data_IF_595737681659
#
_entry.id   IF_595737681659
#
_cell.length_a   1.000
_cell.length_b   1.000
_cell.length_c   1.000
_cell.angle_alpha   90.00
_cell.angle_beta   90.00
_cell.angle_gamma   90.00
#
_symmetry.space_group_name_H-M   'P 1'
#
loop_
_entity.id
_entity.type
_entity.pdbx_description
1 polymer ?
#
# COMPACT_ATOMS: atom_id res chain seq x y z
N UNK A 1 38.74 42.35 -9.10
CA UNK A 1 37.70 42.65 -7.73
C UNK A 1 37.50 41.70 -6.69
N UNK A 2 37.78 42.06 -5.15
CA UNK A 2 37.80 41.36 -4.09
C UNK A 2 36.62 41.09 -3.55
N UNK A 3 35.82 39.77 -3.42
CA UNK A 3 34.72 39.64 -2.62
C UNK A 3 35.09 40.61 -1.19
N UNK A 4 33.99 41.42 -0.57
CA UNK A 4 34.41 41.94 0.78
C UNK A 4 33.94 41.07 1.76
N UNK A 5 34.94 40.71 2.71
CA UNK A 5 34.55 40.08 4.08
C UNK A 5 33.27 39.75 4.32
N UNK A 6 32.21 41.20 4.66
CA UNK A 6 30.98 40.99 4.51
C UNK A 6 30.04 40.39 4.22
N UNK A 7 30.30 40.15 3.01
CA UNK A 7 29.57 39.65 1.84
C UNK A 7 29.99 38.21 1.74
N UNK A 8 30.90 37.90 1.99
CA UNK A 8 31.28 36.05 2.88
C UNK A 8 30.94 35.80 3.84
N UNK A 9 31.03 36.58 5.23
CA UNK A 9 30.27 36.42 6.20
C UNK A 9 28.59 36.43 6.14
N UNK A 10 27.79 37.04 5.81
CA UNK A 10 26.38 37.30 5.20
C UNK A 10 26.20 35.90 4.06
N UNK A 11 27.15 35.20 2.99
CA UNK A 11 26.85 34.29 2.58
C UNK A 11 26.69 32.74 3.38
N UNK A 12 27.72 32.67 3.98
CA UNK A 12 28.14 31.90 5.43
C UNK A 12 26.85 31.56 6.11
N UNK A 13 26.70 32.64 6.89
CA UNK A 13 25.17 33.02 7.77
C UNK A 13 24.19 32.24 6.96
N UNK A 14 23.82 32.78 5.86
CA UNK A 14 22.83 32.78 5.16
C UNK A 14 22.34 30.51 5.08
N UNK A 15 23.05 30.50 4.04
CA UNK A 15 23.95 28.86 3.88
C UNK A 15 23.51 27.92 5.71
N UNK A 16 24.35 28.90 6.62
CA UNK A 16 24.00 27.60 7.95
C UNK A 16 22.29 27.50 8.30
N UNK A 17 21.85 28.98 8.19
CA UNK A 17 20.56 29.63 8.14
C UNK A 17 19.27 28.16 7.46
N UNK A 18 19.90 28.19 6.17
CA UNK A 18 18.82 27.68 5.28
C UNK A 18 19.29 25.98 5.76
N UNK A 19 20.31 25.57 5.98
CA UNK A 19 20.79 23.93 6.47
C UNK A 19 20.18 23.52 7.40
N UNK A 20 20.46 24.27 8.54
CA UNK A 20 19.56 24.31 9.91
C UNK A 20 17.77 24.13 9.92
N UNK A 21 17.38 25.20 8.71
CA UNK A 21 15.42 25.13 8.76
C UNK A 21 15.25 23.98 7.95
N UNK A 22 16.62 23.22 7.20
CA UNK A 22 16.17 21.95 6.22
C UNK A 22 15.86 20.87 7.11
N UNK A 23 17.39 20.78 7.95
CA UNK A 23 17.44 20.03 9.06
C UNK A 23 16.00 19.83 10.24
N UNK A 24 15.72 20.99 10.43
CA UNK A 24 14.48 21.00 11.40
C UNK A 24 13.30 20.53 10.41
N UNK A 25 12.87 20.36 9.48
CA UNK A 25 12.03 20.26 8.05
C UNK A 25 12.08 19.00 8.69
N UNK A 26 13.02 18.01 7.73
CA UNK A 26 13.22 16.83 7.98
C UNK A 26 12.89 16.18 9.62
N UNK A 27 13.44 16.47 10.02
CA UNK A 27 13.12 16.16 11.43
C UNK A 27 11.42 15.81 11.73
N UNK A 28 11.16 17.29 11.75
CA UNK A 28 9.47 16.88 11.70
C UNK A 28 8.85 16.35 11.08
N UNK A 29 9.02 15.82 9.81
CA UNK A 29 8.47 15.10 8.65
C UNK A 29 8.61 13.75 8.99
N UNK A 30 9.79 13.34 9.59
CA UNK A 30 10.56 11.92 10.03
C UNK A 30 9.21 11.53 11.10
N UNK A 31 9.92 12.82 12.56
CA UNK A 31 8.72 12.15 13.62
C UNK A 31 7.35 12.20 13.34
N UNK A 32 6.59 12.73 12.48
CA UNK A 32 5.12 12.41 12.04
C UNK A 32 4.82 11.50 11.26
N UNK A 33 6.08 10.98 10.54
CA UNK A 33 5.85 9.86 9.71
C UNK A 33 5.97 8.33 10.90
N UNK A 34 6.53 8.60 11.86
CA UNK A 34 7.25 7.66 12.78
C UNK A 34 6.00 7.11 13.53
N UNK A 35 5.01 8.56 13.53
CA UNK A 35 3.75 8.50 14.66
C UNK A 35 2.40 7.88 13.78
N UNK A 36 2.55 8.23 12.85
CA UNK A 36 1.61 7.42 11.98
C UNK A 36 2.08 6.23 11.16
N UNK A 37 3.43 5.29 11.79
CA UNK A 37 3.60 4.05 11.29
C UNK A 37 2.93 3.48 12.99
N UNK A 38 2.97 4.15 14.03
CA UNK A 38 3.32 3.70 14.86
C UNK A 38 1.50 3.45 15.34
N UNK A 39 0.72 4.39 14.92
CA UNK A 39 -0.73 4.47 14.99
C UNK A 39 -1.10 3.31 13.78
N UNK A 40 -0.40 3.05 12.88
CA UNK A 40 -0.99 1.92 11.84
C UNK A 40 -0.69 0.76 12.28
N UNK A 41 0.82 0.20 12.62
CA UNK A 41 0.68 -0.53 13.42
C UNK A 41 -0.28 -1.07 14.82
N UNK A 42 -0.75 0.03 15.69
CA UNK A 42 -1.71 -0.69 16.48
C UNK A 42 -3.00 -0.89 15.76
N UNK A 43 -3.77 0.06 14.62
CA UNK A 43 -4.61 -0.39 14.27
C UNK A 43 -4.80 -1.83 13.46
N UNK A 44 -3.09 -2.54 12.94
CA UNK A 44 -3.54 -3.82 12.16
C UNK A 44 -2.74 -4.57 13.09
N UNK A 45 -2.68 -4.42 14.54
CA UNK A 45 -1.99 -5.50 15.53
C UNK A 45 -0.74 -5.90 15.15
N UNK A 46 -0.18 -5.30 13.99
CA UNK A 46 1.77 -5.68 13.49
C UNK A 46 2.61 -5.33 15.27
N UNK A 47 3.31 -6.45 15.37
CA UNK A 47 4.15 -6.34 16.24
C UNK A 47 5.63 -7.14 15.28
N UNK A 48 6.74 -6.68 15.48
CA UNK A 48 7.82 -6.79 15.17
C UNK A 48 9.21 -7.39 15.97
N UNK A 49 9.79 -8.62 15.50
CA UNK A 49 10.84 -9.15 16.30
C UNK A 49 11.71 -8.50 16.93
N UNK A 50 12.21 -7.28 16.38
CA UNK A 50 13.16 -6.34 17.02
C UNK A 50 13.23 -5.31 16.65
N UNK A 51 14.34 -4.50 16.90
CA UNK A 51 14.22 -2.77 16.35
C UNK A 51 14.90 -3.00 15.18
N UNK A 52 15.29 -3.86 14.56
CA UNK A 52 16.18 -3.63 13.25
C UNK A 52 14.84 -4.11 12.39
N UNK A 53 13.81 -4.94 12.29
CA UNK A 53 12.96 -5.51 11.79
C UNK A 53 12.09 -4.45 11.35
N UNK A 54 11.82 -3.56 12.75
CA UNK A 54 10.79 -2.44 12.83
C UNK A 54 11.15 -1.40 12.02
N UNK A 55 12.52 -1.13 11.94
CA UNK A 55 13.02 0.17 10.98
C UNK A 55 13.44 -0.30 9.51
N UNK A 56 13.39 -1.77 9.24
CA UNK A 56 13.39 -1.85 7.61
C UNK A 56 12.21 -2.12 7.21
N UNK A 57 10.97 -2.07 8.34
CA UNK A 57 9.67 -2.52 8.12
C UNK A 57 9.01 -0.64 8.20
N UNK A 58 9.38 0.04 8.35
CA UNK A 58 9.58 1.66 8.75
C UNK A 58 9.64 1.68 7.38
N UNK A 59 10.82 1.88 6.94
CA UNK A 59 11.32 2.61 5.55
C UNK A 59 10.25 1.65 3.73
N UNK A 60 10.13 0.34 4.30
CA UNK A 60 8.78 -0.11 3.21
C UNK A 60 8.02 0.63 3.63
N UNK A 61 7.22 1.14 4.99
CA UNK A 61 5.99 1.73 5.49
C UNK A 61 5.73 3.34 4.22
N UNK A 62 7.23 4.11 4.82
CA UNK A 62 7.22 5.07 4.86
C UNK A 62 6.73 5.54 2.35
N UNK A 63 7.76 4.60 2.32
CA UNK A 63 7.86 4.54 0.71
C UNK A 63 6.31 3.96 -0.03
N UNK A 64 5.80 3.00 0.63
CA UNK A 64 4.54 2.57 0.60
C UNK A 64 3.38 3.93 0.67
N UNK A 65 4.20 5.03 1.83
CA UNK A 65 2.81 5.81 2.27
C UNK A 65 3.48 6.87 0.87
N UNK A 66 4.07 7.24 0.12
CA UNK A 66 4.98 8.42 -0.86
C UNK A 66 3.97 8.07 -2.14
N UNK A 67 4.30 6.00 -2.57
CA UNK A 67 3.72 5.88 -2.93
C UNK A 67 2.04 5.98 -3.30
N UNK A 68 1.56 6.13 -2.26
CA UNK A 68 -0.28 6.07 -2.53
C UNK A 68 -0.13 7.79 -2.35
N UNK A 69 0.32 8.76 -1.50
CA UNK A 69 0.01 10.06 -1.68
C UNK A 69 0.02 10.41 -3.48
N UNK A 70 1.82 9.88 -4.00
CA UNK A 70 1.93 10.19 -5.45
C UNK A 70 0.65 9.98 -6.31
N UNK A 71 0.35 8.74 -5.93
CA UNK A 71 -0.59 8.07 -6.95
C UNK A 71 -2.29 8.70 -6.64
N UNK A 72 -2.37 9.01 -5.52
CA UNK A 72 -3.57 9.57 -5.55
C UNK A 72 -3.70 11.06 -5.50
N UNK A 73 -2.61 11.84 -5.97
CA UNK A 73 -2.47 13.36 -6.54
C UNK A 73 -3.10 13.34 -8.06
N UNK A 74 -3.14 12.78 -8.52
CA UNK A 74 -3.62 12.15 -10.14
C UNK A 74 -5.03 11.99 -9.67
N UNK A 75 -5.54 12.39 -10.83
CA UNK A 75 -7.10 12.65 -11.16
C UNK A 75 -7.17 10.81 -11.59
N UNK A 76 -7.60 9.93 -11.04
CA UNK A 76 -7.60 8.51 -11.46
C UNK A 76 -9.22 8.46 -10.81
N UNK A 77 -9.83 7.50 -11.46
CA UNK A 77 -10.95 6.64 -11.02
C UNK A 77 -11.00 6.03 -10.09
N UNK A 78 -10.55 5.39 -9.43
CA UNK A 78 -10.05 4.75 -8.18
C UNK A 78 -8.25 5.43 -6.93
N UNK A 79 -7.91 4.89 -5.84
CA UNK A 79 -7.79 5.42 -4.75
C UNK A 79 -6.80 4.72 -4.36
N UNK A 80 -5.56 4.74 -3.79
CA UNK A 80 -5.08 3.76 -2.91
C UNK A 80 -4.99 4.27 -1.43
N UNK A 81 -5.07 3.04 -0.50
CA UNK A 81 -5.47 3.57 1.35
C UNK A 81 -3.81 2.46 1.91
N UNK A 82 -3.49 3.39 2.64
CA UNK A 82 -2.65 2.82 4.06
C UNK A 82 -3.96 1.51 4.37
N UNK A 83 -3.87 0.31 4.33
CA UNK A 83 -4.27 -1.38 4.61
C UNK A 83 -2.83 -2.42 5.51
N UNK A 84 -3.84 -3.00 5.80
CA UNK A 84 -2.59 -4.71 6.41
C UNK A 84 -1.31 -4.71 5.53
N UNK A 85 -1.12 -4.34 4.48
CA UNK A 85 -0.23 -4.57 3.81
C UNK A 85 1.38 -3.39 3.37
N UNK A 86 0.87 -2.21 4.14
CA UNK A 86 1.60 -1.17 3.75
C UNK A 86 3.15 -1.59 4.60
N UNK A 87 3.11 -2.05 5.22
CA UNK A 87 4.28 -2.76 5.46
C UNK A 87 5.15 -3.74 4.86
N UNK A 88 4.69 -4.49 3.83
CA UNK A 88 5.50 -4.99 2.97
C UNK A 88 6.28 -4.61 1.13
N UNK A 89 6.84 -5.38 0.67
CA UNK A 89 7.41 -5.00 -0.83
C UNK A 89 6.88 -5.47 -1.70
N UNK A 90 6.33 -5.29 -2.74
CA UNK A 90 5.62 -6.04 -3.50
C UNK A 90 5.75 -7.46 -3.76
N UNK A 91 7.43 -7.43 -3.82
CA UNK A 91 7.91 -9.07 -4.28
C UNK A 91 7.50 -9.74 -2.52
N UNK A 92 7.00 -9.43 -1.45
CA UNK A 92 7.12 -9.50 -0.33
C UNK A 92 5.60 -10.33 -0.20
N UNK A 93 4.95 -9.54 -0.76
CA UNK A 93 3.02 -9.45 -1.06
C UNK A 93 3.09 -10.78 -2.08
N UNK A 94 3.89 -10.88 -2.94
CA UNK A 94 3.33 -11.52 -4.18
C UNK A 94 3.77 -13.14 -3.64
N UNK A 95 4.75 -12.71 -2.90
CA UNK A 95 5.46 -14.20 -2.58
C UNK A 95 4.61 -15.25 -1.46
N UNK A 96 3.75 -14.00 -0.62
CA UNK A 96 2.76 -14.50 0.51
C UNK A 96 1.42 -14.63 0.09
N UNK A 97 0.76 -13.70 -0.41
CA UNK A 97 -0.69 -13.52 -1.07
C UNK A 97 -1.35 -13.65 -1.81
N UNK A 98 -0.12 -14.05 -3.08
CA UNK A 98 -0.60 -14.81 -4.24
C UNK A 98 -0.75 -16.28 -4.64
N UNK A 99 -1.36 -16.54 -5.53
CA UNK A 99 -1.28 -18.32 -6.21
C UNK A 99 0.03 -18.59 -6.07
N UNK A 100 0.80 -19.70 -5.66
CA UNK A 100 1.85 -20.24 -6.10
C UNK A 100 1.52 -21.19 -7.56
N UNK A 101 0.43 -21.39 -7.96
CA UNK A 101 0.19 -22.02 -9.35
C UNK A 101 -1.06 -23.07 -8.85
N UNK A 102 -2.04 -21.89 -10.11
CA UNK A 102 -3.08 -23.09 -10.10
C UNK A 102 -2.86 -24.34 -11.11
N UNK A 103 -2.66 -25.84 -10.55
CA UNK A 103 -2.28 -26.66 -11.42
C UNK A 103 -4.04 -26.39 -12.24
N UNK A 104 -3.79 -26.41 -13.09
CA UNK A 104 -5.34 -26.81 -14.21
C UNK A 104 -5.30 -28.14 -13.95
N UNK A 105 -6.13 -29.11 -13.11
CA UNK A 105 -6.49 -30.01 -13.53
C UNK A 105 -7.23 -30.59 -14.61
N UNK A 106 -6.45 -30.74 -15.90
CA UNK A 106 -7.19 -31.12 -17.12
C UNK A 106 -7.61 -32.76 -16.96
N UNK A 107 -9.07 -32.23 -17.04
CA UNK A 107 -9.92 -33.04 -16.85
C UNK A 107 -11.53 -32.38 -16.20
N UNK A 108 -12.21 -31.44 -16.87
CA UNK A 108 -13.13 -31.21 -16.53
C UNK A 108 -14.48 -32.20 -17.51
N UNK A 109 -14.74 -33.30 -16.42
CA UNK A 109 -15.60 -34.18 -17.21
C UNK A 109 -16.70 -33.22 -17.66
N UNK A 110 -17.47 -33.77 -18.85
CA UNK A 110 -18.56 -32.75 -19.75
C UNK A 110 -19.87 -32.79 -18.59
N UNK A 111 -20.20 -32.03 -17.63
CA UNK A 111 -21.60 -31.82 -17.00
C UNK A 111 -22.69 -31.53 -18.23
N UNK A 112 -23.55 -32.41 -18.45
CA UNK A 112 -24.51 -32.36 -19.08
C UNK A 112 -25.81 -31.12 -19.36
N UNK A 113 -25.21 -30.18 -18.38
CA UNK A 113 -25.73 -28.78 -18.02
C UNK A 113 -25.58 -27.78 -19.35
N UNK A 114 -26.22 -27.25 -19.76
CA UNK A 114 -26.06 -26.61 -20.97
C UNK A 114 -27.31 -25.03 -20.49
N UNK A 115 -27.21 -24.51 -20.86
CA UNK A 115 -27.36 -23.22 -20.70
C UNK A 115 -28.77 -22.20 -21.27
N UNK A 116 -29.62 -21.79 -21.27
CA UNK A 116 -31.04 -21.37 -21.81
C UNK A 116 -30.65 -20.33 -22.63
N UNK A 117 -31.40 -20.52 -23.94
CA UNK A 117 -31.25 -19.37 -24.82
C UNK A 117 -31.69 -17.68 -24.04
N UNK A 118 -31.14 -16.59 -23.80
CA UNK A 118 -31.68 -15.51 -23.03
C UNK A 118 -31.20 -14.41 -23.90
N UNK A 119 -32.13 -13.72 -24.48
CA UNK A 119 -32.18 -12.52 -24.62
C UNK A 119 -31.36 -11.51 -23.55
N UNK A 120 -29.93 -10.60 -24.49
CA UNK A 120 -29.57 -9.47 -23.62
C UNK A 120 -30.53 -8.34 -23.03
N UNK A 121 -31.58 -8.59 -23.76
CA UNK A 121 -32.39 -7.37 -23.49
C UNK A 121 -33.51 -7.43 -22.12
N UNK A 122 -33.59 -9.11 -22.11
CA UNK A 122 -33.95 -10.02 -20.58
C UNK A 122 -32.85 -9.24 -19.20
N UNK A 123 -32.11 -9.11 -19.88
CA UNK A 123 -31.05 -9.35 -18.69
C UNK A 123 -31.07 -7.43 -17.83
N UNK A 124 -31.37 -7.96 -16.00
CA UNK A 124 -30.70 -7.00 -15.31
C UNK A 124 -29.56 -5.49 -15.65
N UNK A 125 -30.02 -4.83 -15.64
CA UNK A 125 -29.11 -3.84 -15.81
C UNK A 125 -27.36 -3.40 -14.72
N UNK A 126 -27.66 -4.21 -13.26
CA UNK A 126 -26.52 -4.85 -12.21
C UNK A 126 -27.33 -6.07 -11.82
N UNK A 127 -25.98 -6.45 -10.81
CA UNK A 127 -26.55 -7.75 -10.02
C UNK A 127 -25.56 -7.44 -9.27
N UNK A 128 -26.15 -7.73 -7.67
CA UNK A 128 -25.34 -7.74 -6.45
C UNK A 128 -26.04 -8.52 -5.86
N UNK A 129 -25.36 -9.94 -5.84
CA UNK A 129 -25.61 -11.28 -4.65
C UNK A 129 -25.50 -11.22 -3.52
N UNK A 130 -24.72 -10.47 -2.80
CA UNK A 130 -24.67 -9.89 -1.71
C UNK A 130 -26.35 -9.14 -1.05
N UNK A 131 -27.18 -8.50 -1.99
CA UNK A 131 -28.21 -8.50 -1.58
C UNK A 131 -29.53 -9.75 -1.62
N UNK A 132 -28.44 -10.97 -2.30
CA UNK A 132 -29.84 -11.98 -2.24
C UNK A 132 -29.49 -13.00 -0.76
N UNK A 133 -28.34 -12.60 -0.15
CA UNK A 133 -27.96 -13.50 0.81
C UNK A 133 -27.63 -14.60 0.68
N UNK A 134 -26.88 -14.19 -0.19
CA UNK A 134 -26.08 -16.03 -0.86
C UNK A 134 -24.69 -15.57 -0.63
N UNK A 135 -24.22 -14.55 -0.50
CA UNK A 135 -22.51 -14.63 -0.05
C UNK A 135 -22.10 -14.61 1.61
N UNK A 136 -21.29 -15.37 1.34
CA UNK A 136 -20.75 -15.70 2.81
C UNK A 136 -19.83 -14.18 3.79
N UNK A 137 -19.82 -14.12 4.35
CA UNK A 137 -18.58 -12.90 4.87
C UNK A 137 -17.17 -12.81 4.29
N UNK A 138 -16.80 -11.53 4.17
CA UNK A 138 -15.18 -11.78 3.47
C UNK A 138 -14.57 -12.37 4.84
N UNK A 139 -13.55 -13.52 4.22
CA UNK A 139 -12.90 -14.20 5.12
C UNK A 139 -11.11 -13.75 4.82
N UNK A 140 -10.24 -14.37 5.17
CA UNK A 140 -8.90 -13.79 5.33
C UNK A 140 -8.13 -14.91 4.83
N UNK A 141 -7.26 -15.07 4.43
CA UNK A 141 -6.56 -16.28 3.57
C UNK A 141 -5.04 -16.63 4.40
N UNK A 142 -4.78 -15.54 5.20
CA UNK A 142 -4.06 -15.33 5.87
C UNK A 142 -2.65 -15.36 4.81
N UNK A 143 -1.17 -16.15 5.32
CA UNK A 143 -0.12 -16.57 4.57
C UNK A 143 -0.31 -17.32 3.61
N UNK A 144 -1.77 -18.32 3.38
CA UNK A 144 -1.58 -19.31 2.72
C UNK A 144 -1.50 -18.51 1.24
N UNK A 145 -1.12 -18.84 0.22
CA UNK A 145 -1.10 -18.62 -0.81
C UNK A 145 -2.43 -19.56 -2.19
N UNK A 146 -3.12 -20.07 -1.13
CA UNK A 146 -4.06 -21.12 -1.79
C UNK A 146 -5.27 -20.57 -1.79
N UNK A 147 -5.41 -20.41 -3.34
CA UNK A 147 -6.96 -19.97 -3.61
C UNK A 147 -7.26 -21.02 -4.23
N UNK A 148 -8.37 -21.63 -3.68
CA UNK A 148 -9.04 -22.89 -3.81
C UNK A 148 -10.20 -22.02 -4.47
#
# INVERSE_FOLDING_TARGET
MAIPKALLLAIVGCICLCSSAVLSARELGDTAMVERHEQWMAKFNRVYKDGTEKAQRFEVFKANVAFIESFNAENRKFWLGVNQFTDLTNDEFRATKTNKGLKMSGGRAPTGFKYSNVSIDALPTAVDWRTKGVVTPIKDQGQCGKWI
#
